data_IF_765850289180
#
_entry.id   IF_765850289180
#
_cell.length_a   1.000
_cell.length_b   1.000
_cell.length_c   1.000
_cell.angle_alpha   90.00
_cell.angle_beta   90.00
_cell.angle_gamma   90.00
#
_symmetry.space_group_name_H-M   'P 1'
#
loop_
_entity.id
_entity.type
_entity.pdbx_description
1 polymer ?
#
# COMPACT_ATOMS: atom_id res chain seq x y z
N UNK A 1 0.64 0.72 -60.60
CA UNK A 1 1.88 1.34 -59.74
C UNK A 1 0.93 1.92 -58.86
N UNK A 2 -0.45 2.30 -58.46
CA UNK A 2 -0.92 3.66 -58.42
C UNK A 2 -1.86 2.82 -56.97
N UNK A 3 -2.01 2.06 -57.06
CA UNK A 3 -2.59 1.39 -55.57
C UNK A 3 -1.84 0.47 -54.44
N UNK A 4 -0.39 0.72 -54.62
CA UNK A 4 0.63 0.30 -53.54
C UNK A 4 0.52 1.62 -52.63
N UNK A 5 0.41 2.97 -52.75
CA UNK A 5 1.18 4.19 -52.52
C UNK A 5 0.02 4.33 -50.90
N UNK A 6 -1.56 4.07 -51.47
CA UNK A 6 -2.62 4.10 -50.08
C UNK A 6 -2.45 3.24 -49.10
N UNK A 7 -1.73 2.03 -49.64
CA UNK A 7 -1.58 1.03 -48.09
C UNK A 7 -0.47 1.27 -47.69
N UNK A 8 0.69 1.84 -48.37
CA UNK A 8 2.24 1.94 -47.24
C UNK A 8 1.82 3.10 -46.59
N UNK A 9 0.48 4.26 -47.16
CA UNK A 9 0.49 5.61 -46.15
C UNK A 9 -0.38 5.22 -44.79
N UNK A 10 -1.26 3.96 -44.87
CA UNK A 10 -1.97 3.62 -44.11
C UNK A 10 -1.52 2.40 -43.18
N UNK A 11 -0.63 2.07 -43.70
CA UNK A 11 0.77 1.08 -42.40
C UNK A 11 1.35 1.98 -41.63
N UNK A 12 1.80 3.01 -42.35
CA UNK A 12 2.73 3.98 -41.75
C UNK A 12 1.68 4.71 -40.57
N UNK A 13 0.39 5.40 -40.56
CA UNK A 13 -0.18 5.52 -39.93
C UNK A 13 -1.10 4.77 -38.69
N UNK A 14 -0.90 3.67 -39.24
CA UNK A 14 -1.57 2.38 -38.04
C UNK A 14 -0.36 1.83 -36.79
N UNK A 15 0.97 1.92 -37.50
CA UNK A 15 1.85 1.40 -36.65
C UNK A 15 2.60 1.79 -35.82
N UNK A 16 2.21 3.27 -35.14
CA UNK A 16 2.72 4.00 -34.21
C UNK A 16 1.29 3.22 -33.10
N UNK A 17 0.24 3.71 -33.45
CA UNK A 17 -1.00 3.10 -32.68
C UNK A 17 -1.05 1.87 -31.96
N UNK A 18 -0.05 1.01 -32.98
CA UNK A 18 -0.28 -0.76 -32.67
C UNK A 18 0.85 -0.83 -31.15
N UNK A 19 1.89 0.35 -31.78
CA UNK A 19 3.34 0.45 -30.86
C UNK A 19 2.82 0.82 -28.97
N UNK A 20 1.46 1.78 -29.35
CA UNK A 20 1.55 2.48 -28.46
C UNK A 20 0.23 1.62 -27.35
N UNK A 21 -0.15 0.49 -27.97
CA UNK A 21 -1.47 -0.34 -27.46
C UNK A 21 -1.41 -1.03 -26.28
N UNK A 22 -0.13 -1.66 -26.00
CA UNK A 22 0.62 -1.92 -24.50
C UNK A 22 0.31 -0.89 -23.74
N UNK A 23 -0.79 -1.08 -23.27
CA UNK A 23 -1.16 0.10 -21.67
C UNK A 23 -0.66 -0.87 -20.89
N UNK A 24 0.79 -0.07 -20.60
CA UNK A 24 1.35 -0.64 -19.17
C UNK A 24 0.27 -0.61 -17.89
N UNK A 25 0.51 -1.73 -17.23
CA UNK A 25 -0.18 -1.58 -15.86
C UNK A 25 -0.38 -0.73 -15.15
N UNK A 26 -1.23 -0.08 -14.75
CA UNK A 26 -1.07 1.36 -13.71
C UNK A 26 0.12 0.82 -12.17
N UNK A 27 -0.17 -0.75 -11.87
CA UNK A 27 0.24 -1.63 -11.20
C UNK A 27 1.67 -1.54 -11.20
N UNK A 28 2.35 -1.31 -12.23
CA UNK A 28 3.82 -0.99 -13.07
C UNK A 28 4.28 0.25 -13.23
N UNK A 29 3.08 0.99 -12.57
CA UNK A 29 4.36 2.43 -12.87
C UNK A 29 5.11 2.71 -11.88
N UNK A 30 6.15 3.31 -12.04
CA UNK A 30 7.17 3.80 -11.20
C UNK A 30 7.27 5.46 -10.93
N UNK A 31 8.95 5.84 -10.54
CA UNK A 31 9.08 7.24 -10.42
C UNK A 31 9.86 7.62 -11.93
N UNK A 32 10.13 7.02 -12.89
CA UNK A 32 10.61 6.90 -14.26
C UNK A 32 9.35 7.82 -14.74
N UNK A 33 8.15 7.12 -14.90
CA UNK A 33 6.74 7.23 -15.12
C UNK A 33 6.34 9.05 -14.14
N UNK A 34 6.40 8.30 -12.95
CA UNK A 34 5.85 9.96 -12.62
C UNK A 34 6.50 11.26 -12.57
N UNK A 35 7.90 10.56 -12.94
CA UNK A 35 9.22 12.20 -13.48
C UNK A 35 8.65 12.84 -14.59
N UNK A 36 8.07 11.44 -15.46
CA UNK A 36 7.66 12.37 -17.12
C UNK A 36 6.35 13.17 -17.03
N UNK A 37 5.54 12.84 -15.89
CA UNK A 37 4.29 12.95 -16.14
C UNK A 37 4.03 14.83 -15.47
N UNK A 38 3.10 15.07 -17.18
CA UNK A 38 2.97 16.32 -16.38
C UNK A 38 1.95 16.55 -15.04
N UNK A 39 1.77 17.97 -14.55
CA UNK A 39 1.11 18.26 -13.40
C UNK A 39 -0.30 17.76 -13.00
N UNK A 40 -1.27 17.86 -14.44
CA UNK A 40 -2.21 17.25 -14.03
C UNK A 40 -2.46 15.92 -14.03
N UNK A 41 -1.31 15.32 -14.67
CA UNK A 41 -1.34 13.59 -14.77
C UNK A 41 -1.01 13.10 -13.16
N UNK A 42 -0.43 14.07 -12.52
CA UNK A 42 0.21 13.45 -10.98
C UNK A 42 -1.10 13.79 -10.44
N UNK A 43 -2.04 14.62 -10.34
CA UNK A 43 -3.10 15.29 -9.68
C UNK A 43 -4.41 13.86 -10.14
N UNK A 44 -4.44 13.84 -10.88
CA UNK A 44 -5.68 12.93 -11.83
C UNK A 44 -4.97 11.65 -11.17
N UNK A 45 -4.18 10.81 -11.45
CA UNK A 45 -3.50 9.80 -10.64
C UNK A 45 -3.36 9.83 -9.50
N UNK A 46 -3.62 11.05 -8.31
CA UNK A 46 -3.69 10.81 -7.08
C UNK A 46 -4.81 10.80 -6.36
N UNK A 47 -5.63 11.83 -7.46
CA UNK A 47 -7.51 11.87 -6.91
C UNK A 47 -8.11 10.28 -7.37
N UNK A 48 -7.66 9.73 -8.46
CA UNK A 48 -8.02 9.02 -8.52
C UNK A 48 -7.76 7.09 -7.67
N UNK A 49 -6.41 7.34 -7.45
CA UNK A 49 -5.90 6.43 -5.63
C UNK A 49 -6.66 7.02 -4.94
N UNK A 50 -6.87 7.90 -4.06
CA UNK A 50 -7.39 8.06 -3.07
C UNK A 50 -9.14 8.15 -3.18
N UNK A 51 -9.45 8.24 -3.97
CA UNK A 51 -10.97 7.69 -4.22
C UNK A 51 -11.44 6.43 -4.45
N UNK A 52 -10.33 5.62 -5.03
CA UNK A 52 -10.40 4.09 -4.92
C UNK A 52 -9.99 3.58 -3.82
N UNK A 53 -8.83 3.69 -3.13
CA UNK A 53 -8.61 3.36 -1.94
C UNK A 53 -9.66 3.79 -0.71
N UNK A 54 -10.38 4.59 -0.83
CA UNK A 54 -10.99 5.61 0.39
C UNK A 54 -12.78 4.59 -0.23
N UNK A 55 -13.04 4.15 -0.96
CA UNK A 55 -14.08 3.45 -2.13
C UNK A 55 -13.82 1.94 -1.19
N UNK A 56 -12.97 1.25 -1.36
CA UNK A 56 -12.18 0.15 -0.80
C UNK A 56 -12.55 -0.01 0.69
N UNK A 57 -12.07 1.00 1.58
CA UNK A 57 -11.96 0.61 3.11
C UNK A 57 -13.30 1.08 3.47
N UNK A 58 -14.14 2.16 3.00
CA UNK A 58 -15.13 2.61 3.33
C UNK A 58 -16.43 1.13 3.39
N UNK A 59 -16.34 0.71 1.80
CA UNK A 59 -17.26 -0.33 1.33
C UNK A 59 -16.62 -1.98 2.17
N UNK A 60 -15.56 -1.72 3.26
CA UNK A 60 -14.84 -3.56 3.15
C UNK A 60 -15.10 -3.01 4.87
N UNK A 61 -14.93 -1.57 5.58
CA UNK A 61 -14.79 -1.78 7.03
C UNK A 61 -16.04 -2.59 7.57
N UNK A 62 -15.88 -3.24 8.58
CA UNK A 62 -17.21 -4.12 9.38
C UNK A 62 -17.47 -3.41 10.00
N UNK A 63 -18.38 -2.86 10.60
CA UNK A 63 -18.70 -2.44 11.58
C UNK A 63 -18.51 -3.95 13.06
N UNK A 64 -18.14 -3.48 14.58
CA UNK A 64 -18.14 -4.46 15.46
C UNK A 64 -19.05 -3.85 16.17
N UNK A 65 -20.31 -5.35 16.36
CA UNK A 65 -21.31 -4.54 17.75
C UNK A 65 -20.36 -3.87 18.91
N UNK A 66 -20.55 -2.87 19.68
CA UNK A 66 -20.58 -2.05 20.69
C UNK A 66 -19.87 -2.50 21.81
N UNK A 67 -19.36 -3.71 21.86
CA UNK A 67 -19.17 -4.76 23.26
C UNK A 67 -18.09 -5.24 23.26
N UNK A 68 -16.79 -5.14 22.03
CA UNK A 68 -15.52 -5.88 21.73
C UNK A 68 -14.79 -5.61 22.69
N UNK A 69 -14.07 -6.00 23.41
CA UNK A 69 -12.52 -6.20 24.82
C UNK A 69 -11.84 -6.57 23.65
N UNK A 70 -10.80 -6.14 23.06
CA UNK A 70 -9.58 -5.74 22.52
C UNK A 70 -8.46 -6.86 23.41
N UNK A 71 -8.41 -6.79 24.92
CA UNK A 71 -7.68 -6.99 25.63
C UNK A 71 -8.10 -8.30 25.78
N UNK A 72 -9.09 -8.99 25.99
CA UNK A 72 -9.87 -10.22 26.06
C UNK A 72 -10.04 -11.06 24.95
N UNK A 73 -9.81 -10.26 23.99
CA UNK A 73 -9.95 -11.34 22.89
C UNK A 73 -8.67 -11.31 22.77
N UNK A 74 -7.64 -10.65 22.69
CA UNK A 74 -6.38 -11.09 22.73
C UNK A 74 -5.41 -12.34 23.27
N UNK A 75 -6.04 -12.39 24.77
CA UNK A 75 -6.24 -13.58 25.66
C UNK A 75 -6.39 -14.66 25.12
N UNK A 76 -7.67 -14.70 24.65
CA UNK A 76 -8.36 -15.96 24.05
C UNK A 76 -8.07 -16.25 22.95
N UNK A 77 -7.61 -15.72 22.06
CA UNK A 77 -6.55 -16.15 20.46
C UNK A 77 -4.82 -16.39 21.24
N UNK A 78 -4.23 -15.89 22.34
CA UNK A 78 -2.91 -16.28 22.43
C UNK A 78 -3.21 -17.80 23.22
N UNK A 79 -4.61 -17.91 23.95
CA UNK A 79 -4.99 -19.88 24.62
C UNK A 79 -5.03 -20.69 23.53
N UNK A 80 -5.21 -20.05 21.92
CA UNK A 80 -5.59 -20.91 20.99
C UNK A 80 -4.39 -21.20 20.26
N UNK A 81 -3.63 -20.68 19.79
CA UNK A 81 -2.19 -20.49 19.06
C UNK A 81 -1.18 -21.15 19.96
N UNK A 82 -1.24 -21.47 21.01
CA UNK A 82 0.60 -21.76 22.07
C UNK A 82 1.39 -21.53 21.84
N UNK A 83 2.20 -20.85 22.09
CA UNK A 83 3.57 -19.77 21.98
C UNK A 83 4.29 -21.13 22.59
N UNK A 84 3.82 -22.11 23.41
CA UNK A 84 4.88 -22.95 24.16
C UNK A 84 4.81 -24.55 24.04
N UNK A 85 5.44 -25.37 24.43
CA UNK A 85 4.75 -26.53 24.39
C UNK A 85 3.78 -27.27 24.80
N UNK A 86 2.71 -26.37 25.34
CA UNK A 86 1.24 -26.41 25.83
C UNK A 86 0.24 -27.04 24.79
N UNK A 87 -0.30 -28.04 25.38
CA UNK A 87 -1.82 -28.40 24.47
C UNK A 87 -2.69 -27.20 24.27
N UNK A 88 -3.00 -26.98 22.77
CA UNK A 88 -4.06 -25.72 22.63
C UNK A 88 -5.41 -26.12 23.61
N UNK A 89 -5.80 -24.71 23.69
CA UNK A 89 -7.35 -25.07 23.98
C UNK A 89 -8.25 -25.45 22.79
N UNK A 90 -8.92 -26.27 22.77
CA UNK A 90 -9.96 -26.73 21.65
C UNK A 90 -11.30 -26.61 21.91
N UNK A 91 -11.59 -25.98 23.20
CA UNK A 91 -13.11 -25.61 23.33
C UNK A 91 -13.27 -24.72 23.92
N UNK A 92 -14.23 -23.65 23.15
CA UNK A 92 -14.46 -22.35 23.81
C UNK A 92 -16.12 -22.18 23.97
N UNK A 93 -16.30 -21.20 24.98
CA UNK A 93 -17.64 -20.66 25.04
C UNK A 93 -18.24 -19.80 23.72
N UNK A 94 -19.45 -19.58 23.37
CA UNK A 94 -20.11 -18.74 22.94
C UNK A 94 -19.25 -17.48 22.56
N UNK A 95 -19.30 -17.04 24.31
CA UNK A 95 -18.58 -15.33 24.24
C UNK A 95 -17.21 -15.46 23.46
N UNK A 96 -15.92 -16.40 24.20
CA UNK A 96 -14.82 -16.55 23.48
C UNK A 96 -15.00 -16.67 22.01
N UNK A 97 -15.82 -17.25 21.36
CA UNK A 97 -15.60 -17.42 19.84
C UNK A 97 -16.34 -16.32 19.01
N UNK A 98 -17.02 -15.68 19.93
CA UNK A 98 -17.46 -14.18 19.78
C UNK A 98 -16.29 -12.39 19.85
N UNK A 99 -15.12 -13.22 20.38
CA UNK A 99 -14.42 -12.37 21.01
C UNK A 99 -13.21 -12.56 19.93
N UNK A 100 -13.26 -13.84 19.61
CA UNK A 100 -11.73 -14.32 18.64
C UNK A 100 -12.51 -13.79 17.01
N UNK A 101 -14.20 -13.91 16.70
CA UNK A 101 -14.22 -13.47 15.60
C UNK A 101 -14.15 -11.65 15.89
N UNK A 102 -14.28 -11.06 16.46
CA UNK A 102 -14.00 -9.86 16.57
C UNK A 102 -12.67 -9.42 16.62
N UNK A 103 -11.92 -10.05 17.59
CA UNK A 103 -9.97 -10.17 16.94
C UNK A 103 -10.21 -10.06 15.24
N UNK A 104 -10.69 -10.77 14.75
CA UNK A 104 -10.08 -11.41 13.13
C UNK A 104 -10.87 -9.87 12.51
N UNK A 105 -11.92 -9.28 13.14
CA UNK A 105 -12.76 -8.20 12.35
C UNK A 105 -11.59 -7.14 12.09
N UNK A 106 -11.07 -7.03 13.47
CA UNK A 106 -10.32 -5.65 14.19
C UNK A 106 -9.14 -5.73 13.14
N UNK A 107 -8.33 -7.60 13.08
CA UNK A 107 -7.13 -7.25 12.13
C UNK A 107 -7.40 -6.87 10.61
N UNK A 108 -8.67 -7.13 10.39
CA UNK A 108 -8.83 -6.78 8.40
C UNK A 108 -9.51 -5.91 8.32
N UNK A 109 -10.01 -4.81 9.63
CA UNK A 109 -10.32 -3.15 9.79
C UNK A 109 -8.87 -2.82 10.03
N UNK A 110 -7.82 -3.01 10.66
CA UNK A 110 -6.77 -2.47 10.34
C UNK A 110 -5.72 -2.34 9.33
N UNK A 111 -6.02 -3.48 8.69
CA UNK A 111 -5.47 -3.90 7.14
C UNK A 111 -5.78 -2.63 6.02
N UNK A 112 -7.40 -2.47 6.18
CA UNK A 112 -8.11 -1.62 5.62
C UNK A 112 -7.68 -0.17 5.92
N UNK A 113 -7.44 -0.07 7.08
CA UNK A 113 -7.13 1.48 7.29
C UNK A 113 -5.74 1.96 6.98
N UNK A 114 -4.92 0.52 7.08
CA UNK A 114 -3.09 0.90 6.11
C UNK A 114 -3.57 1.69 4.68
N UNK A 115 -4.48 1.67 4.18
CA UNK A 115 -4.74 1.84 2.82
C UNK A 115 -4.83 3.19 2.99
N UNK A 116 -5.90 3.80 3.33
CA UNK A 116 -6.64 4.75 3.50
C UNK A 116 -6.05 6.09 3.92
N UNK A 117 -6.43 7.06 2.87
CA UNK A 117 -5.42 8.21 2.76
C UNK A 117 -6.41 9.32 3.66
N UNK A 118 -6.44 9.59 4.88
CA UNK A 118 -7.16 10.44 5.59
C UNK A 118 -6.46 10.94 6.12
N UNK A 119 -6.84 12.42 5.95
CA UNK A 119 -6.22 14.21 6.55
C UNK A 119 -4.85 14.36 5.72
N UNK A 120 -4.99 13.62 4.56
CA UNK A 120 -4.12 14.34 3.29
C UNK A 120 -4.64 14.60 2.14
N UNK A 121 -3.86 16.21 1.83
CA UNK A 121 -4.62 16.41 0.06
C UNK A 121 -3.93 15.80 -0.53
N UNK A 122 -4.20 15.97 -1.87
CA UNK A 122 -3.87 15.67 -2.78
C UNK A 122 -2.41 16.12 -3.48
N UNK A 123 -1.79 17.75 -2.98
CA UNK A 123 -1.15 18.60 -3.07
C UNK A 123 -0.16 18.17 -2.25
N UNK A 124 -0.17 17.13 -1.20
CA UNK A 124 0.70 16.82 -0.11
C UNK A 124 1.03 16.07 -0.78
N UNK A 125 0.49 15.26 -1.55
CA UNK A 125 0.86 13.48 -2.01
C UNK A 125 1.84 14.09 -3.04
N UNK A 126 1.76 15.28 -4.13
CA UNK A 126 2.03 15.26 -5.30
C UNK A 126 3.08 15.88 -4.98
N UNK A 127 3.47 16.60 -3.73
CA UNK A 127 4.49 17.25 -3.71
C UNK A 127 5.59 16.25 -2.88
N UNK A 128 5.26 15.54 -2.20
CA UNK A 128 6.01 14.24 -1.08
C UNK A 128 6.08 13.28 -2.14
N UNK A 129 5.56 13.14 -3.78
CA UNK A 129 6.31 12.43 -4.53
C UNK A 129 7.24 12.97 -5.10
N UNK A 130 6.99 13.95 -5.65
CA UNK A 130 8.34 14.94 -6.30
C UNK A 130 9.56 14.64 -5.63
N UNK A 131 9.14 15.61 -4.47
CA UNK A 131 10.66 14.80 -3.58
C UNK A 131 11.08 13.67 -3.32
N UNK A 132 10.08 12.41 -3.49
CA UNK A 132 10.36 11.36 -2.96
C UNK A 132 11.07 10.53 -4.24
N UNK A 133 10.63 11.11 -5.35
CA UNK A 133 11.40 10.46 -6.33
C UNK A 133 12.49 11.44 -7.06
N UNK A 134 12.55 12.70 -6.38
CA UNK A 134 13.62 13.10 -6.98
C UNK A 134 14.81 12.70 -6.67
N UNK A 135 15.13 12.05 -5.33
CA UNK A 135 16.43 10.78 -5.27
C UNK A 135 16.31 9.24 -6.19
N UNK A 136 17.41 9.78 -6.72
CA UNK A 136 17.58 8.44 -7.91
C UNK A 136 17.16 6.68 -7.55
N UNK A 137 17.46 6.91 -6.72
CA UNK A 137 17.39 5.47 -5.70
C UNK A 137 15.58 5.28 -5.59
N UNK A 138 14.76 5.93 -5.71
CA UNK A 138 13.53 5.84 -5.54
C UNK A 138 12.79 5.31 -6.51
N UNK A 139 13.69 6.06 -8.29
CA UNK A 139 12.74 5.24 -9.44
C UNK A 139 12.31 4.08 -9.75
N UNK A 140 12.83 2.82 -9.15
CA UNK A 140 12.41 1.89 -9.26
C UNK A 140 11.42 1.53 -8.48
N UNK A 141 11.11 1.65 -7.27
CA UNK A 141 9.75 1.83 -6.55
C UNK A 141 8.33 2.23 -6.85
N UNK A 142 7.40 1.35 -7.02
CA UNK A 142 6.33 1.34 -7.76
C UNK A 142 5.65 2.56 -7.22
N UNK A 143 4.72 3.60 -7.75
CA UNK A 143 4.35 4.42 -7.40
C UNK A 143 2.87 4.19 -6.08
N UNK A 144 2.41 2.59 -6.35
CA UNK A 144 1.06 2.64 -5.11
C UNK A 144 2.12 2.42 -3.96
N UNK A 145 3.55 2.01 -4.03
CA UNK A 145 4.41 1.69 -2.72
C UNK A 145 5.10 2.97 -2.43
N UNK A 146 5.25 4.04 -2.95
CA UNK A 146 5.42 5.55 -2.97
C UNK A 146 4.60 6.41 -1.99
N UNK A 147 3.64 5.81 -2.55
CA UNK A 147 2.43 6.61 -2.18
C UNK A 147 1.98 6.50 -0.65
N UNK A 148 2.51 5.02 -0.49
CA UNK A 148 2.55 4.80 0.96
C UNK A 148 3.86 5.30 2.25
N UNK A 149 4.52 5.12 1.31
CA UNK A 149 6.21 5.66 1.98
C UNK A 149 5.87 7.33 2.16
N UNK A 150 5.52 8.13 1.47
CA UNK A 150 5.03 9.49 1.39
C UNK A 150 3.93 9.74 2.45
N UNK A 151 2.47 8.63 2.60
CA UNK A 151 2.26 9.02 3.27
C UNK A 151 2.21 8.79 4.85
N UNK A 152 3.18 7.82 4.97
CA UNK A 152 3.93 7.84 6.64
C UNK A 152 4.47 8.94 7.02
N UNK A 153 5.24 9.23 5.76
CA UNK A 153 6.57 10.59 6.10
C UNK A 153 5.17 11.82 6.52
N UNK A 154 4.06 12.54 5.85
CA UNK A 154 3.27 13.23 6.51
C UNK A 154 2.51 13.03 7.78
N UNK A 155 2.26 12.11 7.72
CA UNK A 155 1.56 11.25 9.41
C UNK A 155 2.99 11.31 10.56
N UNK A 156 4.24 11.56 9.64
CA UNK A 156 5.49 11.83 11.00
C UNK A 156 5.83 10.28 11.39
N UNK A 157 5.94 9.47 10.44
CA UNK A 157 6.56 8.06 10.80
C UNK A 157 7.98 8.62 10.96
N UNK A 158 8.81 7.80 11.96
CA UNK A 158 10.09 8.27 12.22
C UNK A 158 11.16 7.98 10.75
N UNK A 159 12.43 8.88 10.80
CA UNK A 159 13.46 8.55 9.32
C UNK A 159 13.91 6.94 9.30
N UNK A 160 13.79 6.06 10.63
CA UNK A 160 14.80 5.30 10.70
C UNK A 160 13.19 4.14 9.98
N UNK A 161 12.18 4.39 10.53
CA UNK A 161 11.17 3.51 10.07
C UNK A 161 10.65 3.55 8.44
N UNK A 162 11.14 4.80 7.61
CA UNK A 162 11.20 5.40 6.56
C UNK A 162 11.54 4.53 6.11
N UNK A 163 12.72 4.61 6.06
CA UNK A 163 14.28 4.02 5.58
C UNK A 163 14.46 2.06 5.63
N UNK A 164 13.72 1.75 6.69
CA UNK A 164 13.39 0.05 6.88
C UNK A 164 12.55 -0.27 5.77
N UNK A 165 11.44 0.83 5.59
CA UNK A 165 10.02 0.54 4.49
C UNK A 165 10.79 0.77 3.27
N UNK A 166 11.85 1.56 2.65
CA UNK A 166 12.52 1.85 1.22
C UNK A 166 13.78 0.66 1.60
N UNK A 167 14.96 -0.06 2.42
CA UNK A 167 15.55 -0.86 2.26
C UNK A 167 14.42 -2.47 1.85
N UNK A 168 13.64 -2.61 2.69
CA UNK A 168 12.75 -3.42 1.74
C UNK A 168 12.12 -3.26 0.55
N UNK A 169 11.48 -1.99 -0.09
CA UNK A 169 10.85 -1.84 -1.28
C UNK A 169 12.46 -1.59 -2.12
N UNK A 170 13.58 -1.62 -2.25
CA UNK A 170 14.69 -1.50 -2.68
C UNK A 170 15.79 -2.99 -2.87
N UNK A 171 15.10 -3.92 -1.93
CA UNK A 171 16.00 -5.26 -1.76
C UNK A 171 15.11 -6.44 -2.26
N UNK A 172 13.74 -6.41 -2.93
CA UNK A 172 13.22 -6.96 -3.44
C UNK A 172 12.45 -8.26 -2.38
N UNK A 173 11.56 -7.03 -1.21
CA UNK A 173 10.67 -7.37 -0.95
C UNK A 173 11.00 -8.59 0.50
N UNK A 174 12.44 -8.37 0.94
CA UNK A 174 12.79 -9.12 1.65
C UNK A 174 12.24 -8.58 3.62
N UNK A 175 11.25 -9.10 3.74
CA UNK A 175 10.49 -8.67 4.97
C UNK A 175 12.12 -8.86 6.19
N UNK A 176 13.04 -8.99 6.33
CA UNK A 176 14.50 -8.65 7.53
C UNK A 176 14.29 -7.16 7.19
N UNK A 177 14.30 -6.41 6.31
CA UNK A 177 14.89 -5.19 6.16
C UNK A 177 13.66 -4.52 6.59
N UNK A 178 12.44 -4.98 6.75
CA UNK A 178 11.38 -3.99 7.69
C UNK A 178 11.78 -4.24 8.84
N UNK A 179 12.44 -4.30 9.67
CA UNK A 179 13.25 -4.02 11.00
C UNK A 179 13.93 -3.10 11.35
N UNK A 180 14.01 -2.37 11.96
CA UNK A 180 14.61 -1.06 12.54
C UNK A 180 14.90 -1.17 13.97
N UNK A 181 15.45 0.11 14.32
CA UNK A 181 16.25 0.00 15.92
C UNK A 181 15.54 1.84 15.90
N UNK A 182 14.30 2.15 17.30
CA UNK A 182 13.56 3.16 17.33
C UNK A 182 15.05 3.88 17.88
N UNK A 183 14.11 4.96 18.04
CA UNK A 183 14.98 6.35 18.91
C UNK A 183 15.43 6.19 20.66
N UNK A 184 14.42 4.88 20.87
CA UNK A 184 15.08 4.41 22.24
C UNK A 184 15.82 2.73 22.43
N UNK A 185 16.24 2.54 21.35
CA UNK A 185 17.18 1.61 21.20
C UNK A 185 16.32 0.31 20.95
N UNK A 186 15.09 0.27 20.95
CA UNK A 186 14.13 -0.52 20.68
C UNK A 186 13.95 -1.55 19.49
N UNK A 187 14.42 -2.70 19.29
CA UNK A 187 14.13 -3.29 17.53
C UNK A 187 12.00 -3.49 17.42
N UNK A 188 11.97 -2.85 16.40
CA UNK A 188 10.76 -2.06 16.07
C UNK A 188 10.17 -3.12 14.62
N UNK A 189 9.16 -3.36 14.24
CA UNK A 189 8.81 -3.68 12.58
C UNK A 189 8.43 -2.72 12.45
N UNK A 190 8.56 -1.83 11.09
CA UNK A 190 8.12 -1.08 10.33
C UNK A 190 6.44 -1.30 9.89
N UNK A 191 5.59 -0.37 10.34
CA UNK A 191 4.36 -0.95 9.34
C UNK A 191 4.47 -0.22 7.73
N UNK A 192 3.82 -1.92 7.44
CA UNK A 192 3.93 -1.72 5.88
C UNK A 192 2.75 -2.59 5.19
N UNK A 193 1.74 -2.46 4.23
CA UNK A 193 1.26 -2.79 3.82
C UNK A 193 1.39 -4.29 2.81
#
# INVERSE_FOLDING_TARGET
MQKTVPILILCVLLLPVAVYADKQDISDMDGTDWTEWQSFQKYSFISGFMAGADNVVTNNIQTQDSKYDSDMASKVFYSYIVLDDKKPKNSFSRKEVALLLGNQTEGLNIGLYRYAILGITNGQLVEGLNTFYGDFKNKQIKLRDAVYVVKQQIKGASPEEVEAILRFLRADRDYKNLFYTDKDGKKTLAIFP
#
